data_IF_267226089265
#
_entry.id   IF_267226089265
#
_cell.length_a   1.000
_cell.length_b   1.000
_cell.length_c   1.000
_cell.angle_alpha   90.00
_cell.angle_beta   90.00
_cell.angle_gamma   90.00
#
_symmetry.space_group_name_H-M   'P 1'
#
loop_
_entity.id
_entity.type
_entity.pdbx_description
1 polymer ?
#
# COMPACT_ATOMS: atom_id res chain seq x y z
N UNK A 1 -14.85 11.94 6.11
CA UNK A 1 -14.33 11.62 7.35
C UNK A 1 -12.86 11.23 7.52
N UNK A 2 -12.21 11.05 8.79
CA UNK A 2 -10.62 10.59 8.04
C UNK A 2 -9.93 9.82 7.29
N UNK A 3 -11.16 8.68 7.41
CA UNK A 3 -11.04 7.53 5.96
C UNK A 3 -10.35 7.86 4.77
N UNK A 4 -11.53 9.17 4.44
CA UNK A 4 -11.27 9.60 3.49
C UNK A 4 -9.73 10.25 3.18
N UNK A 5 -9.29 10.51 4.31
CA UNK A 5 -7.93 11.46 4.10
C UNK A 5 -6.77 10.38 4.19
N UNK A 6 -6.74 9.37 4.08
CA UNK A 6 -5.87 7.93 4.21
C UNK A 6 -5.90 7.63 2.70
N UNK A 7 -6.79 8.14 1.61
CA UNK A 7 -6.84 7.53 0.18
C UNK A 7 -6.54 8.85 -0.42
N UNK A 8 -5.97 8.58 -1.51
CA UNK A 8 -5.35 10.10 -2.23
C UNK A 8 -5.10 9.30 -3.87
N UNK A 9 -5.90 9.66 -4.18
CA UNK A 9 -6.26 9.73 -5.78
C UNK A 9 -5.00 10.76 -6.67
N UNK A 10 -3.96 9.96 -7.35
CA UNK A 10 -3.00 11.03 -8.44
C UNK A 10 -3.43 10.47 -9.88
N UNK A 11 -2.92 11.71 -10.77
CA UNK A 11 -3.39 11.34 -11.65
C UNK A 11 -3.44 9.84 -12.40
N UNK A 12 -2.31 9.27 -12.24
CA UNK A 12 -2.41 7.60 -13.15
C UNK A 12 -2.11 7.17 -11.47
N UNK A 13 -2.60 7.16 -10.34
CA UNK A 13 -1.85 6.20 -9.28
C UNK A 13 -2.95 6.30 -7.98
N UNK A 14 -2.94 5.51 -7.02
CA UNK A 14 -3.75 5.74 -5.85
C UNK A 14 -2.90 5.59 -4.75
N UNK A 15 -3.23 6.17 -3.64
CA UNK A 15 -2.01 5.93 -2.62
C UNK A 15 -2.67 5.90 -1.24
N UNK A 16 -2.86 5.11 -0.67
CA UNK A 16 -3.01 4.56 0.89
C UNK A 16 -1.88 4.93 2.06
N UNK A 17 -2.29 5.49 3.19
CA UNK A 17 -1.81 6.01 3.87
C UNK A 17 -2.42 5.09 5.28
N UNK A 18 -2.02 4.00 6.12
CA UNK A 18 -2.23 4.15 7.53
C UNK A 18 -2.05 5.10 8.82
N UNK A 19 -2.50 4.19 9.37
CA UNK A 19 -2.88 5.51 10.56
C UNK A 19 -2.08 4.90 11.63
N UNK A 20 -1.57 4.97 12.65
CA UNK A 20 -1.11 4.12 14.14
C UNK A 20 -2.17 3.37 14.86
N UNK A 21 -3.12 3.24 14.36
CA UNK A 21 -4.41 2.58 14.92
C UNK A 21 -3.96 1.03 15.61
N UNK A 22 -4.65 0.56 16.53
CA UNK A 22 -4.59 -1.07 16.45
C UNK A 22 -5.10 -1.79 15.00
N UNK A 23 -6.19 -0.91 14.85
CA UNK A 23 -7.12 -1.70 14.26
C UNK A 23 -7.32 -0.66 12.70
N UNK A 24 -7.43 -0.84 11.37
CA UNK A 24 -7.25 0.46 10.22
C UNK A 24 -8.64 -0.58 9.86
N UNK A 25 -9.73 0.67 9.64
CA UNK A 25 -11.17 -0.17 8.93
C UNK A 25 -10.56 0.10 8.18
N UNK A 26 -9.60 0.79 6.60
CA UNK A 26 -10.19 0.70 5.37
C UNK A 26 -9.70 -1.07 4.99
N UNK A 27 -8.93 -1.51 5.77
CA UNK A 27 -8.77 -2.86 5.56
C UNK A 27 -9.79 -3.61 5.16
N UNK A 28 -10.72 -3.74 5.82
CA UNK A 28 -11.94 -4.72 5.29
C UNK A 28 -13.03 -3.70 4.61
N UNK A 29 -12.52 -2.51 4.10
CA UNK A 29 -13.56 -1.90 3.27
C UNK A 29 -13.63 -2.60 1.83
N UNK A 30 -15.19 -2.50 1.26
CA UNK A 30 -15.33 -3.26 0.27
C UNK A 30 -15.14 -2.40 -1.18
N UNK A 31 -15.11 -1.34 -0.55
CA UNK A 31 -14.89 -0.23 -1.78
C UNK A 31 -13.59 0.18 -2.40
N UNK A 32 -12.98 0.61 -1.05
CA UNK A 32 -11.38 0.58 -1.31
C UNK A 32 -10.96 -0.71 -1.98
N UNK A 33 -11.09 -2.02 -1.55
CA UNK A 33 -10.68 -3.14 -2.02
C UNK A 33 -10.82 -3.16 -3.57
N UNK A 34 -12.18 -2.48 -3.85
CA UNK A 34 -13.12 -2.47 -5.22
C UNK A 34 -11.57 -1.35 -6.08
N UNK A 35 -11.72 -0.66 -5.69
CA UNK A 35 -11.08 0.93 -5.75
C UNK A 35 -9.40 0.24 -6.74
N UNK A 36 -9.01 0.21 -5.24
CA UNK A 36 -7.69 -0.78 -5.07
C UNK A 36 -6.97 -2.02 -6.56
N UNK A 37 -8.05 -2.42 -6.41
CA UNK A 37 -8.02 -4.18 -7.30
C UNK A 37 -8.32 -3.02 -9.13
N UNK A 38 -9.50 -2.65 -8.93
CA UNK A 38 -9.60 -1.73 -10.89
C UNK A 38 -8.46 -0.96 -10.72
N UNK A 39 -7.98 -0.16 -10.15
CA UNK A 39 -6.86 0.84 -10.47
C UNK A 39 -5.95 -0.10 -10.81
N UNK A 40 -5.28 -1.23 -10.04
CA UNK A 40 -4.33 -1.93 -10.38
C UNK A 40 -4.71 -2.68 -11.78
N UNK A 41 -5.35 -3.26 -11.70
CA UNK A 41 -5.58 -3.86 -13.72
C UNK A 41 -5.96 -2.86 -14.71
N UNK A 42 -6.25 -1.55 -14.49
CA UNK A 42 -6.32 -0.37 -14.74
C UNK A 42 -4.99 0.07 -15.04
N UNK A 43 -4.26 -0.65 -15.06
CA UNK A 43 -2.47 0.00 -14.89
C UNK A 43 -1.92 1.03 -14.77
N UNK A 44 -2.69 1.62 -13.40
CA UNK A 44 -2.51 2.44 -12.37
C UNK A 44 -1.35 2.09 -11.85
N UNK A 45 -0.76 3.21 -10.96
CA UNK A 45 0.07 3.16 -9.83
C UNK A 45 -0.92 2.92 -8.65
N UNK A 46 -0.19 1.70 -8.07
CA UNK A 46 -0.73 1.63 -6.36
C UNK A 46 -0.21 1.49 -5.13
N UNK A 47 0.34 2.40 -4.41
CA UNK A 47 1.24 2.58 -3.36
C UNK A 47 0.12 2.16 -2.10
N UNK A 48 1.07 1.98 -1.03
CA UNK A 48 0.92 2.37 0.21
C UNK A 48 1.98 1.90 1.25
N UNK A 49 1.32 3.09 2.41
CA UNK A 49 2.43 3.06 3.44
C UNK A 49 2.07 2.50 4.74
N UNK A 50 2.92 2.40 5.91
CA UNK A 50 2.15 1.66 6.93
C UNK A 50 1.43 1.11 6.99
N UNK A 51 0.10 1.66 7.75
CA UNK A 51 -0.49 0.46 8.01
C UNK A 51 -1.76 0.33 6.76
N UNK A 52 -1.33 1.18 5.78
CA UNK A 52 -2.63 1.15 4.12
C UNK A 52 -1.51 0.02 3.45
N UNK A 53 -0.60 -0.93 3.78
CA UNK A 53 -0.90 -2.09 3.50
C UNK A 53 -1.33 -3.32 3.36
N UNK A 54 -2.17 -3.39 4.34
CA UNK A 54 -3.03 -3.97 4.43
C UNK A 54 -4.18 -4.07 3.83
N UNK A 55 -4.67 -3.00 3.19
CA UNK A 55 -5.33 -2.60 2.31
C UNK A 55 -5.25 -2.99 1.09
N UNK A 56 -3.43 -3.64 0.72
CA UNK A 56 -2.87 -4.13 -0.46
C UNK A 56 -3.19 -5.73 0.13
N UNK A 57 -3.11 -6.24 0.83
CA UNK A 57 -3.24 -7.62 1.50
C UNK A 57 -4.63 -7.72 1.25
N UNK A 58 -5.52 -7.39 1.97
CA UNK A 58 -7.02 -7.59 1.64
C UNK A 58 -7.73 -7.80 0.40
N UNK A 59 -6.97 -6.83 -0.44
CA UNK A 59 -7.01 -7.13 -2.21
C UNK A 59 -6.09 -8.09 -2.75
N UNK A 60 -5.31 -8.80 -2.13
CA UNK A 60 -4.89 -10.11 -2.85
C UNK A 60 -3.95 -9.02 -3.47
N UNK A 61 -3.27 -8.10 -3.64
CA UNK A 61 -1.93 -7.63 -4.18
C UNK A 61 -0.51 -7.59 -4.20
N UNK A 62 -0.87 -8.17 -2.94
CA UNK A 62 0.59 -8.43 -2.23
C UNK A 62 0.49 -10.06 -2.01
N UNK A 63 -0.36 -10.75 -2.65
CA UNK A 63 -0.14 -12.33 -2.58
C UNK A 63 1.63 -13.24 -2.84
N UNK A 64 1.85 -13.53 -1.53
CA UNK A 64 3.73 -14.10 -2.49
C UNK A 64 4.84 -13.03 -2.37
N UNK A 65 4.42 -12.00 -2.48
CA UNK A 65 5.20 -10.54 -2.54
C UNK A 65 5.48 -10.02 -1.31
N UNK A 66 6.74 -9.93 -1.13
CA UNK A 66 7.57 -9.19 0.08
C UNK A 66 7.50 -8.01 0.52
N UNK A 67 6.47 -6.94 1.67
CA UNK A 67 6.11 -6.10 2.15
C UNK A 67 7.24 -5.19 3.33
N UNK A 68 7.51 -3.92 3.16
CA UNK A 68 8.20 -3.38 4.38
C UNK A 68 7.58 -3.40 5.56
N UNK A 69 7.82 -4.37 6.13
CA UNK A 69 6.98 -4.32 8.10
C UNK A 69 8.01 -5.47 8.60
N UNK A 70 7.92 -4.29 10.23
CA UNK A 70 8.89 -4.57 10.93
C UNK A 70 7.78 -5.40 12.25
N UNK A 71 8.30 -6.49 11.83
CA UNK A 71 7.50 -7.35 12.71
C UNK A 71 7.10 -7.38 14.03
N UNK A 72 8.64 -7.05 15.04
CA UNK A 72 8.89 -6.40 16.18
C UNK A 72 7.83 -5.74 16.96
N UNK A 73 7.43 -4.61 15.96
CA UNK A 73 6.70 -3.10 16.48
C UNK A 73 4.95 -3.64 16.00
N UNK A 74 4.85 -4.56 14.85
CA UNK A 74 4.01 -4.55 13.95
C UNK A 74 2.75 -4.66 14.91
N UNK A 75 1.45 -4.23 15.14
CA UNK A 75 0.41 -5.22 16.17
C UNK A 75 -0.12 -6.19 15.55
N UNK A 76 -0.91 -6.92 16.43
CA UNK A 76 -1.61 -8.37 15.83
C UNK A 76 -2.90 -8.41 14.60
N UNK A 77 -3.45 -7.45 14.78
CA UNK A 77 -3.95 -7.30 14.25
C UNK A 77 -3.59 -7.28 12.44
N UNK A 78 -2.67 -6.38 12.57
CA UNK A 78 -1.96 -5.87 10.83
C UNK A 78 -1.26 -6.65 10.32
N UNK A 79 -0.88 -7.90 11.58
CA UNK A 79 0.28 -8.71 11.01
C UNK A 79 -1.05 -9.83 10.52
N UNK A 80 -2.03 -9.73 11.10
CA UNK A 80 -3.15 -11.59 10.79
C UNK A 80 -3.54 -10.88 9.48
N UNK A 81 -3.67 -9.24 8.78
CA UNK A 81 -4.33 -8.84 7.58
C UNK A 81 -3.46 -9.56 6.27
N UNK A 82 -1.81 -9.78 6.76
CA UNK A 82 -0.84 -9.62 5.86
C UNK A 82 -0.87 -11.10 5.80
N UNK A 83 -0.93 -11.80 6.70
CA UNK A 83 -1.02 -13.67 6.92
C UNK A 83 -1.95 -13.81 5.88
N UNK A 84 -3.26 -13.01 6.15
CA UNK A 84 -4.38 -13.44 5.41
C UNK A 84 -4.10 -13.62 3.67
N UNK A 85 -3.26 -12.18 3.90
CA UNK A 85 -3.45 -12.34 2.27
C UNK A 85 -2.11 -12.68 1.69
N UNK A 86 -1.52 -13.47 2.58
CA UNK A 86 -0.46 -14.12 1.79
C UNK A 86 0.97 -13.57 1.44
N UNK A 87 1.15 -12.21 2.15
CA UNK A 87 2.09 -11.78 1.94
C UNK A 87 3.47 -11.72 2.90
N UNK A 88 4.76 -11.60 2.48
CA UNK A 88 5.79 -11.90 3.20
C UNK A 88 6.25 -10.63 3.63
N UNK A 89 7.03 -10.77 5.11
CA UNK A 89 7.47 -9.77 5.60
C UNK A 89 8.77 -10.03 5.27
N UNK A 90 9.63 -8.45 5.14
CA UNK A 90 10.86 -8.45 4.71
C UNK A 90 10.99 -6.88 5.46
N UNK A 91 12.99 -6.93 6.17
CA UNK A 91 13.02 -5.69 7.04
C UNK A 91 13.54 -4.71 5.86
N UNK A 92 13.44 -4.51 4.55
CA UNK A 92 13.54 -3.58 3.85
C UNK A 92 12.95 -1.96 4.69
N UNK A 93 12.71 -0.61 3.87
CA UNK A 93 12.14 0.15 4.05
C UNK A 93 11.01 0.19 2.74
N UNK A 94 11.34 0.17 1.46
CA UNK A 94 11.23 0.40 0.68
C UNK A 94 11.11 -0.27 -0.34
N UNK A 95 9.46 -1.17 -0.69
CA UNK A 95 10.21 -2.20 -1.92
C UNK A 95 9.32 -2.08 -2.87
N UNK A 96 9.56 -1.90 -4.41
CA UNK A 96 8.66 -1.50 -5.27
C UNK A 96 8.49 -2.60 -6.07
N UNK A 97 7.52 -2.80 -6.93
CA UNK A 97 7.24 -4.22 -8.06
C UNK A 97 6.43 -2.75 -8.67
N UNK A 98 6.65 -3.55 -10.07
CA UNK A 98 5.83 -3.27 -11.24
C UNK A 98 4.92 -2.55 -10.78
N UNK A 99 4.49 -0.71 -10.95
CA UNK A 99 3.72 -0.19 -10.22
C UNK A 99 3.05 -0.09 -9.30
N UNK A 100 3.66 -1.15 -8.59
CA UNK A 100 3.53 -1.11 -6.50
C UNK A 100 4.32 -1.02 -5.77
N UNK A 101 4.07 0.19 -5.05
CA UNK A 101 5.01 0.96 -4.46
C UNK A 101 4.87 0.64 -2.63
N UNK A 102 5.53 0.67 -2.31
CA UNK A 102 5.16 -0.24 -0.43
C UNK A 102 6.14 0.35 0.77
N UNK A 103 5.56 1.25 1.16
CA UNK A 103 6.56 1.97 2.37
C UNK A 103 6.16 1.62 3.36
N UNK A 104 7.27 1.39 4.17
CA UNK A 104 7.29 0.46 5.44
C UNK A 104 6.28 1.44 6.41
N UNK A 105 6.64 2.73 7.04
CA UNK A 105 6.63 3.79 7.40
C UNK A 105 6.46 5.26 7.32
N UNK A 106 5.92 6.04 8.03
CA UNK A 106 5.81 7.87 7.72
C UNK A 106 7.82 8.08 8.03
N UNK A 107 8.08 7.45 8.57
CA UNK A 107 9.93 7.73 8.57
C UNK A 107 10.60 7.41 7.21
N UNK A 108 9.83 7.17 6.31
CA UNK A 108 10.69 7.01 4.69
C UNK A 108 9.89 7.66 3.82
N UNK A 109 8.66 8.20 4.38
CA UNK A 109 7.72 9.11 3.48
C UNK A 109 8.35 10.06 2.35
N UNK A 110 9.19 10.62 2.61
CA UNK A 110 9.69 10.99 1.61
C UNK A 110 10.30 10.03 0.25
N UNK A 111 11.20 9.44 0.54
CA UNK A 111 11.30 8.27 -0.44
C UNK A 111 10.28 7.39 -0.86
N UNK A 112 9.26 7.07 -0.33
CA UNK A 112 8.06 6.96 -1.07
C UNK A 112 7.71 7.50 -1.73
N UNK A 113 7.49 8.88 -1.32
CA UNK A 113 6.32 9.67 -2.66
C UNK A 113 7.45 9.80 -4.14
N UNK A 114 9.04 10.05 -3.82
CA UNK A 114 9.49 10.40 -5.08
C UNK A 114 9.62 8.89 -5.61
N UNK A 115 9.13 7.48 -5.02
CA UNK A 115 9.27 6.65 -5.19
C UNK A 115 7.56 6.72 -6.62
N UNK A 116 6.70 6.99 -6.03
CA UNK A 116 5.56 7.26 -6.26
C UNK A 116 5.19 7.83 -7.61
N UNK A 117 6.13 9.08 -7.51
CA UNK A 117 6.50 9.96 -8.79
C UNK A 117 6.73 9.27 -9.84
N UNK A 118 8.11 8.83 -9.31
CA UNK A 118 8.96 8.12 -11.05
C UNK A 118 8.05 6.65 -11.40
N UNK A 119 7.17 6.33 -10.47
CA UNK A 119 6.79 4.86 -11.85
C UNK A 119 5.37 5.90 -12.10
N UNK A 120 4.99 6.69 -11.88
CA UNK A 120 3.70 7.24 -12.67
C UNK A 120 4.42 8.07 -13.93
N UNK A 121 5.27 8.34 -13.70
CA UNK A 121 6.33 9.14 -14.83
C UNK A 121 6.70 8.22 -16.29
N UNK A 122 6.50 6.99 -14.90
CA UNK A 122 7.04 5.59 -16.44
C UNK A 122 5.80 5.69 -17.16
N UNK A 123 4.35 5.66 -16.38
CA UNK A 123 3.31 5.15 -17.35
C UNK A 123 3.16 6.54 -18.02
N UNK A 124 3.23 7.79 -17.87
CA UNK A 124 2.85 8.95 -18.80
C UNK A 124 3.88 8.89 -19.77
N UNK A 125 5.46 8.27 -19.42
CA UNK A 125 6.12 8.06 -20.93
C UNK A 125 5.66 7.21 -22.09
N UNK A 126 5.13 6.27 -21.84
CA UNK A 126 4.56 5.46 -22.41
C UNK A 126 3.56 5.81 -23.32
N UNK A 127 2.54 6.22 -22.68
CA UNK A 127 1.58 7.40 -23.67
C UNK A 127 2.28 8.72 -24.55
#
# INVERSE_FOLDING_TARGET
GTGTRQIKAVFQGVVVVGGSGAKNYLWEDKIVRLLLTDRYKSEFVVAAIGQGIGCLAEASLVEALEVPVDESTAKKPFLKILEKGKALLSDEDLIIYERLVIGKDSSIAKAFAEAVVDEVGKITKIK
#
